data_IF_762654877220
#
_entry.id   IF_762654877220
#
_cell.length_a   1.000
_cell.length_b   1.000
_cell.length_c   1.000
_cell.angle_alpha   90.00
_cell.angle_beta   90.00
_cell.angle_gamma   90.00
#
_symmetry.space_group_name_H-M   'P 1'
#
loop_
_entity.id
_entity.type
_entity.pdbx_description
1 polymer ?
#
# COMPACT_ATOMS: atom_id res chain seq x y z
N UNK A 1 7.08 -2.22 -27.84
CA UNK A 1 6.63 -2.35 -28.84
C UNK A 1 4.75 -2.65 -28.54
N UNK A 2 4.11 -1.26 -28.75
CA UNK A 2 2.66 -1.79 -28.85
C UNK A 2 2.76 -2.52 -30.26
N UNK A 3 1.57 -3.67 -30.24
CA UNK A 3 0.79 -4.07 -31.44
C UNK A 3 0.49 -3.08 -32.47
N UNK A 4 0.78 -2.71 -33.83
CA UNK A 4 -0.39 -1.87 -34.54
C UNK A 4 -1.68 -2.41 -34.69
N UNK A 5 -2.81 -1.61 -34.49
CA UNK A 5 -4.64 -1.84 -34.83
C UNK A 5 -4.25 -2.93 -36.08
N UNK A 6 -3.47 -2.32 -37.34
CA UNK A 6 -3.48 -2.41 -38.48
C UNK A 6 -3.10 -4.33 -38.71
N UNK A 7 -2.60 -4.48 -37.32
CA UNK A 7 -2.16 -6.17 -37.67
C UNK A 7 -3.12 -7.19 -36.66
N UNK A 8 -4.58 -6.41 -36.29
CA UNK A 8 -5.29 -7.26 -35.26
C UNK A 8 -6.02 -7.86 -36.72
N UNK A 9 -6.09 -9.24 -36.03
CA UNK A 9 -6.94 -10.16 -37.06
C UNK A 9 -8.69 -9.70 -37.46
N UNK A 10 -9.03 -9.84 -39.08
CA UNK A 10 -10.58 -8.97 -39.04
C UNK A 10 -11.36 -10.06 -39.13
N UNK A 11 -12.01 -9.96 -37.82
CA UNK A 11 -12.87 -10.88 -37.64
C UNK A 11 -14.11 -11.34 -38.70
N UNK A 12 -14.29 -10.30 -39.19
CA UNK A 12 -14.86 -10.62 -40.51
C UNK A 12 -14.47 -11.23 -41.44
N UNK A 13 -13.21 -12.12 -41.69
CA UNK A 13 -12.21 -12.67 -42.44
C UNK A 13 -12.35 -14.29 -41.88
N UNK A 14 -12.71 -14.76 -40.86
CA UNK A 14 -13.45 -16.12 -39.91
C UNK A 14 -10.98 -15.76 -39.50
N UNK A 15 -10.79 -15.50 -38.77
CA UNK A 15 -9.27 -15.46 -38.82
C UNK A 15 -9.20 -17.03 -37.84
N UNK A 16 -7.67 -17.73 -37.95
CA UNK A 16 -8.32 -19.06 -37.59
C UNK A 16 -7.98 -18.67 -35.91
N UNK A 17 -8.32 -19.95 -34.51
CA UNK A 17 -8.45 -20.19 -33.97
C UNK A 17 -6.93 -19.65 -33.14
N UNK A 18 -6.09 -20.16 -33.56
CA UNK A 18 -4.30 -19.83 -33.22
C UNK A 18 -4.51 -18.12 -33.89
N UNK A 19 -4.72 -17.52 -35.14
CA UNK A 19 -4.18 -15.79 -35.24
C UNK A 19 -4.68 -15.45 -34.25
N UNK A 20 -6.49 -15.51 -33.26
CA UNK A 20 -6.61 -14.44 -32.86
C UNK A 20 -6.27 -14.55 -31.29
N UNK A 21 -5.83 -15.94 -31.06
CA UNK A 21 -5.12 -16.38 -29.96
C UNK A 21 -3.49 -15.77 -29.53
N UNK A 22 -2.98 -15.87 -30.96
CA UNK A 22 -1.64 -15.18 -30.71
C UNK A 22 -1.75 -13.23 -30.62
N UNK A 23 -2.75 -12.95 -31.19
CA UNK A 23 -2.95 -11.77 -31.02
C UNK A 23 -3.26 -11.28 -30.01
N UNK A 24 -4.20 -11.69 -29.30
CA UNK A 24 -5.01 -11.43 -27.55
C UNK A 24 -3.54 -11.62 -26.97
N UNK A 25 -2.77 -13.17 -27.22
CA UNK A 25 -1.48 -13.19 -26.05
C UNK A 25 -0.16 -11.70 -26.43
N UNK A 26 0.25 -11.34 -27.63
CA UNK A 26 0.83 -10.15 -27.99
C UNK A 26 -0.13 -8.73 -26.80
N UNK A 27 -1.01 -9.16 -27.25
CA UNK A 27 -1.85 -7.83 -26.36
C UNK A 27 -1.95 -8.00 -24.58
N UNK A 28 -1.34 -9.29 -23.94
CA UNK A 28 -1.19 -9.01 -22.83
C UNK A 28 -0.02 -7.44 -22.30
N UNK A 29 -0.73 -6.70 -21.02
CA UNK A 29 0.43 -5.85 -20.66
C UNK A 29 0.94 -6.55 -20.01
N UNK A 30 2.44 -6.24 -20.43
CA UNK A 30 3.72 -7.06 -20.00
C UNK A 30 3.88 -6.75 -18.00
N UNK A 31 3.40 -7.71 -17.62
CA UNK A 31 4.02 -7.55 -16.30
C UNK A 31 5.47 -7.13 -16.48
N UNK A 32 5.52 -6.17 -15.61
CA UNK A 32 6.80 -5.65 -15.64
C UNK A 32 8.10 -6.24 -15.28
N UNK A 33 8.81 -6.81 -15.79
CA UNK A 33 9.60 -7.76 -15.44
C UNK A 33 10.46 -7.44 -13.70
N UNK A 34 10.40 -7.78 -12.69
CA UNK A 34 11.01 -7.29 -11.43
C UNK A 34 12.12 -7.23 -11.55
N UNK A 35 12.53 -7.59 -12.34
CA UNK A 35 13.89 -7.27 -12.53
C UNK A 35 14.61 -6.54 -13.99
N UNK A 36 14.07 -6.23 -14.40
CA UNK A 36 14.23 -4.74 -15.48
C UNK A 36 14.32 -3.77 -13.86
N UNK A 37 15.80 -3.69 -13.82
CA UNK A 37 16.35 -2.44 -13.82
C UNK A 37 15.51 -1.17 -14.63
N UNK A 38 14.91 -0.57 -14.13
CA UNK A 38 14.68 0.95 -14.96
C UNK A 38 15.67 1.20 -15.91
N UNK A 39 16.14 0.95 -16.94
CA UNK A 39 17.25 1.70 -17.72
C UNK A 39 15.98 2.98 -18.07
N UNK A 40 16.46 4.18 -18.03
CA UNK A 40 16.00 5.11 -18.21
C UNK A 40 15.84 5.64 -19.54
N UNK A 41 15.59 4.81 -19.89
CA UNK A 41 14.92 4.70 -21.54
C UNK A 41 13.32 4.82 -21.80
N UNK A 42 12.81 5.33 -20.83
CA UNK A 42 11.98 6.63 -21.59
C UNK A 42 12.21 7.13 -22.75
N UNK A 43 11.58 7.16 -23.69
CA UNK A 43 11.26 8.15 -24.87
C UNK A 43 11.23 9.75 -24.14
N UNK A 44 12.34 10.34 -23.66
CA UNK A 44 12.82 11.34 -23.63
C UNK A 44 12.98 11.54 -24.94
N UNK A 45 12.00 11.94 -25.94
CA UNK A 45 12.71 12.96 -27.00
C UNK A 45 13.66 14.24 -26.30
N UNK A 46 14.98 14.22 -26.02
CA UNK A 46 15.59 15.15 -26.01
C UNK A 46 15.59 16.32 -26.59
N UNK A 47 14.73 17.15 -25.70
CA UNK A 47 14.58 18.53 -26.40
C UNK A 47 15.89 19.54 -25.87
N UNK A 48 16.22 19.63 -27.05
CA UNK A 48 17.44 21.07 -26.50
C UNK A 48 17.12 22.48 -26.00
N UNK A 49 17.74 23.10 -25.45
CA UNK A 49 17.00 24.35 -24.87
C UNK A 49 16.48 25.12 -26.16
N UNK A 50 16.58 25.16 -27.58
CA UNK A 50 16.15 26.08 -27.89
C UNK A 50 15.09 25.60 -28.75
N UNK A 51 14.37 24.58 -28.40
CA UNK A 51 13.02 23.86 -29.19
C UNK A 51 11.61 24.50 -27.97
N UNK A 52 11.20 25.57 -29.11
CA UNK A 52 9.96 26.56 -28.73
C UNK A 52 8.82 25.52 -27.78
N UNK A 53 8.38 26.01 -26.39
CA UNK A 53 7.57 24.88 -26.09
C UNK A 53 6.15 24.49 -26.52
N UNK A 54 5.66 25.39 -27.77
CA UNK A 54 4.45 24.80 -28.02
C UNK A 54 4.43 23.78 -29.07
N UNK A 55 6.19 23.75 -29.51
CA UNK A 55 6.16 22.29 -30.30
C UNK A 55 6.21 21.37 -29.42
N UNK A 56 6.87 21.48 -28.21
CA UNK A 56 6.82 20.15 -27.07
C UNK A 56 5.20 19.73 -26.68
N UNK A 57 4.67 20.58 -26.04
CA UNK A 57 3.14 20.47 -26.32
C UNK A 57 2.57 19.85 -27.48
N UNK A 58 2.91 20.53 -28.57
CA UNK A 58 2.22 19.37 -29.53
C UNK A 58 2.40 18.34 -29.93
N UNK A 59 3.74 17.96 -29.90
CA UNK A 59 4.39 16.39 -29.89
C UNK A 59 4.29 15.61 -28.88
N UNK A 60 3.61 16.23 -27.35
CA UNK A 60 3.34 15.27 -26.31
C UNK A 60 1.25 15.27 -26.98
N UNK A 61 1.12 15.85 -27.18
CA UNK A 61 -0.11 16.27 -27.72
C UNK A 61 -0.69 14.82 -28.86
N UNK A 62 0.06 15.22 -29.36
CA UNK A 62 0.02 13.94 -30.96
C UNK A 62 0.34 12.64 -30.16
N UNK A 63 1.25 12.60 -29.35
CA UNK A 63 1.75 11.27 -29.13
C UNK A 63 0.56 10.56 -27.70
N UNK A 64 0.00 11.71 -27.01
CA UNK A 64 -1.35 11.20 -26.15
C UNK A 64 -2.17 10.92 -27.32
N UNK A 65 -2.88 10.96 -28.19
CA UNK A 65 -3.66 11.29 -29.36
C UNK A 65 -3.73 9.34 -29.60
N UNK A 66 -1.97 9.18 -29.70
CA UNK A 66 -1.64 8.53 -30.84
C UNK A 66 -2.06 6.98 -29.98
N UNK A 67 -1.77 6.99 -28.71
CA UNK A 67 -1.79 6.13 -27.38
C UNK A 67 -3.15 5.81 -26.96
N UNK A 68 -3.84 7.09 -27.11
CA UNK A 68 -5.29 6.86 -26.83
C UNK A 68 -6.32 6.00 -28.10
N UNK A 69 -5.70 6.65 -29.19
CA UNK A 69 -6.62 6.13 -30.58
C UNK A 69 -6.04 4.33 -30.66
N UNK A 70 -4.51 3.74 -30.02
CA UNK A 70 -4.81 2.42 -29.87
C UNK A 70 -5.38 1.85 -28.46
N UNK A 71 -5.65 2.32 -27.88
CA UNK A 71 -6.53 1.87 -27.00
C UNK A 71 -7.64 1.49 -27.23
N UNK A 72 -8.32 2.52 -28.17
CA UNK A 72 -9.85 2.36 -28.81
C UNK A 72 -9.88 1.41 -29.37
N UNK A 73 -8.94 0.91 -30.62
CA UNK A 73 -8.80 -0.08 -31.04
C UNK A 73 -8.83 -1.54 -31.13
N UNK A 74 -7.76 -1.61 -29.82
CA UNK A 74 -7.71 -2.77 -29.05
C UNK A 74 -9.12 -2.95 -28.13
N UNK A 75 -9.59 -1.66 -27.38
CA UNK A 75 -11.07 -2.24 -26.63
C UNK A 75 -12.22 -2.74 -27.97
N UNK A 76 -11.99 -1.92 -29.19
CA UNK A 76 -13.32 -2.46 -29.91
C UNK A 76 -12.73 -3.94 -30.54
N UNK A 77 -12.08 -3.91 -30.84
CA UNK A 77 -11.24 -5.47 -31.45
C UNK A 77 -11.84 -6.28 -30.22
N UNK A 78 -11.10 -6.17 -28.49
CA UNK A 78 -11.65 -7.58 -27.81
C UNK A 78 -12.98 -7.41 -28.04
N UNK A 79 -13.89 -5.97 -27.74
CA UNK A 79 -15.16 -6.46 -27.65
C UNK A 79 -15.75 -7.05 -28.58
N UNK A 80 -15.20 -7.19 -30.20
CA UNK A 80 -15.75 -8.06 -31.09
C UNK A 80 -15.68 -9.07 -31.36
N UNK A 81 -14.72 -9.44 -30.22
CA UNK A 81 -14.60 -11.00 -30.20
C UNK A 81 -15.64 -11.70 -29.02
N UNK A 82 -15.92 -11.40 -27.88
CA UNK A 82 -16.71 -11.39 -27.03
C UNK A 82 -17.73 -11.47 -27.56
N UNK A 83 -18.13 -10.72 -28.17
CA UNK A 83 -19.24 -9.97 -29.18
C UNK A 83 -19.84 -11.22 -29.89
N UNK A 84 -19.16 -11.75 -30.72
CA UNK A 84 -19.33 -12.89 -31.83
C UNK A 84 -19.27 -14.30 -31.40
N UNK A 85 -20.25 -14.78 -31.99
CA UNK A 85 -20.63 -16.37 -31.79
C UNK A 85 -19.33 -17.22 -32.08
N UNK A 86 -18.60 -16.58 -32.82
CA UNK A 86 -17.31 -17.84 -33.44
C UNK A 86 -17.83 -18.82 -33.99
N UNK A 87 -18.81 -18.63 -34.59
CA UNK A 87 -19.84 -20.08 -35.38
C UNK A 87 -18.84 -20.66 -36.64
N UNK A 88 -18.13 -19.99 -37.24
CA UNK A 88 -17.26 -20.76 -38.28
C UNK A 88 -15.66 -21.62 -37.57
N UNK A 89 -15.74 -21.31 -36.37
CA UNK A 89 -14.68 -22.20 -35.53
C UNK A 89 -15.43 -23.73 -34.99
N UNK A 90 -14.90 -24.34 -35.55
CA UNK A 90 -16.37 -25.93 -35.14
C UNK A 90 -16.07 -26.27 -34.04
N UNK A 91 -14.92 -26.24 -33.48
CA UNK A 91 -14.40 -26.99 -31.80
C UNK A 91 -14.81 -25.73 -30.45
N UNK A 92 -16.01 -26.06 -29.58
CA UNK A 92 -16.90 -25.09 -28.81
C UNK A 92 -15.50 -25.18 -27.94
N UNK A 93 -14.66 -25.93 -27.47
CA UNK A 93 -13.57 -25.39 -26.47
C UNK A 93 -12.73 -24.27 -27.08
N UNK A 94 -12.59 -24.14 -28.11
CA UNK A 94 -11.76 -23.05 -28.58
C UNK A 94 -12.57 -21.94 -28.64
N UNK A 95 -14.10 -21.61 -29.06
CA UNK A 95 -14.85 -20.65 -28.88
C UNK A 95 -14.27 -19.87 -27.43
N UNK A 96 -14.67 -20.72 -26.58
CA UNK A 96 -14.61 -20.65 -24.93
C UNK A 96 -13.48 -20.08 -24.39
N UNK A 97 -12.22 -20.94 -24.91
CA UNK A 97 -11.08 -20.35 -24.58
C UNK A 97 -10.36 -18.92 -25.01
N UNK A 98 -11.11 -18.63 -26.41
CA UNK A 98 -11.09 -17.27 -27.15
C UNK A 98 -12.06 -15.72 -26.16
N UNK A 99 -13.07 -16.42 -25.81
CA UNK A 99 -14.10 -15.30 -25.33
C UNK A 99 -13.47 -14.93 -23.83
N UNK A 100 -13.04 -16.65 -23.23
CA UNK A 100 -12.07 -16.09 -21.42
C UNK A 100 -10.73 -15.14 -21.67
N UNK A 101 -10.15 -15.36 -23.05
CA UNK A 101 -8.69 -15.08 -23.09
C UNK A 101 -9.35 -13.51 -23.47
N UNK A 102 -9.90 -12.82 -24.44
CA UNK A 102 -10.48 -11.20 -24.67
C UNK A 102 -11.34 -11.04 -23.01
N UNK A 103 -12.05 -11.53 -22.63
CA UNK A 103 -12.47 -10.84 -21.63
C UNK A 103 -11.65 -10.72 -20.27
N UNK A 104 -10.31 -11.64 -20.59
CA UNK A 104 -9.09 -11.02 -19.66
C UNK A 104 -8.85 -9.87 -19.84
N UNK A 105 -8.35 -9.42 -20.94
CA UNK A 105 -8.05 -8.35 -22.27
C UNK A 105 -8.42 -7.65 -21.78
N UNK A 106 -9.79 -7.59 -21.61
CA UNK A 106 -10.57 -6.27 -21.14
C UNK A 106 -10.29 -6.36 -19.56
N UNK A 107 -10.70 -6.73 -18.98
CA UNK A 107 -10.54 -6.93 -17.57
C UNK A 107 -9.17 -6.51 -17.05
N UNK A 108 -7.95 -6.50 -17.40
CA UNK A 108 -7.14 -6.15 -17.37
C UNK A 108 -6.70 -4.69 -17.88
N UNK A 109 -7.59 -3.88 -18.50
CA UNK A 109 -7.91 -2.23 -19.32
C UNK A 109 -8.59 -1.83 -18.70
N UNK A 110 -9.65 -2.09 -17.90
CA UNK A 110 -10.62 -1.88 -17.13
C UNK A 110 -9.61 -1.29 -16.12
N UNK A 111 -10.79 0.09 -15.25
CA UNK A 111 -10.54 0.82 -14.17
C UNK A 111 -9.06 0.99 -13.45
N UNK A 112 -8.33 0.44 -12.28
CA UNK A 112 -6.84 0.79 -12.16
C UNK A 112 -6.39 -0.09 -12.75
N UNK A 113 -6.51 -1.22 -13.70
CA UNK A 113 -5.63 -2.12 -14.08
C UNK A 113 -5.34 -0.85 -15.25
N UNK A 114 -6.29 -0.49 -16.08
CA UNK A 114 -5.74 0.22 -17.65
C UNK A 114 -5.04 1.39 -17.40
N UNK A 115 -4.66 2.12 -16.38
CA UNK A 115 -4.40 3.39 -15.43
C UNK A 115 -2.68 3.05 -15.26
N UNK A 116 -1.73 1.71 -15.48
CA UNK A 116 -0.55 2.01 -15.56
C UNK A 116 -0.40 2.33 -14.37
N UNK A 117 0.64 2.30 -13.94
CA UNK A 117 2.07 3.14 -12.40
C UNK A 117 1.44 4.04 -12.12
N UNK A 118 1.55 4.46 -11.40
CA UNK A 118 0.82 6.49 -10.52
C UNK A 118 1.92 6.72 -9.74
N UNK A 119 2.33 7.82 -9.91
CA UNK A 119 2.99 8.85 -8.67
C UNK A 119 2.29 9.71 -8.31
N UNK A 120 1.84 9.81 -6.43
CA UNK A 120 0.94 10.38 -5.82
C UNK A 120 1.84 11.31 -5.58
N UNK A 121 1.72 12.31 -4.85
CA UNK A 121 2.10 13.38 -3.72
C UNK A 121 0.65 12.91 -2.95
N UNK A 122 1.43 13.11 -1.37
CA UNK A 122 0.88 12.99 -0.27
C UNK A 122 0.90 14.26 0.71
N UNK A 123 0.37 14.92 1.11
CA UNK A 123 0.71 16.12 2.09
C UNK A 123 0.17 16.01 3.36
N UNK A 124 0.86 16.57 4.40
CA UNK A 124 0.83 15.65 5.47
C UNK A 124 1.12 16.95 6.30
N UNK A 125 0.51 17.16 6.95
CA UNK A 125 0.68 18.51 8.14
C UNK A 125 1.50 18.24 9.15
N UNK A 126 2.27 18.76 10.04
CA UNK A 126 3.21 18.55 11.15
C UNK A 126 3.09 18.69 12.19
N UNK A 127 1.80 19.88 12.30
CA UNK A 127 1.10 20.56 13.38
C UNK A 127 -0.11 19.42 14.06
N UNK A 128 0.58 19.71 15.27
CA UNK A 128 -0.71 18.89 16.10
C UNK A 128 -1.97 19.88 15.63
N UNK A 129 -3.28 19.31 15.58
CA UNK A 129 -4.23 20.06 15.52
C UNK A 129 -5.11 20.08 16.69
N UNK A 130 -4.33 20.96 17.78
CA UNK A 130 -4.36 21.06 19.43
C UNK A 130 -5.38 21.70 19.66
N UNK A 131 -6.19 22.64 18.36
CA UNK A 131 -6.79 23.82 18.39
C UNK A 131 -8.01 23.60 17.51
N UNK A 132 -8.78 23.17 18.12
CA UNK A 132 -10.42 22.65 17.60
C UNK A 132 -10.66 24.00 16.47
N UNK A 133 -10.63 23.42 15.43
CA UNK A 133 -11.01 24.32 14.06
C UNK A 133 -11.92 23.30 13.21
N UNK A 134 -12.91 23.09 13.60
CA UNK A 134 -13.92 21.93 12.28
C UNK A 134 -13.94 22.66 10.68
N UNK A 135 -13.36 23.60 10.72
CA UNK A 135 -13.10 24.40 9.34
C UNK A 135 -11.87 24.92 8.97
N UNK A 136 -11.39 24.01 8.32
CA UNK A 136 -9.94 24.08 7.71
C UNK A 136 -10.19 24.04 6.30
N UNK A 137 -11.41 24.72 5.68
CA UNK A 137 -11.37 24.51 4.47
C UNK A 137 -9.78 24.60 3.84
N UNK A 138 -9.61 24.25 2.85
CA UNK A 138 -8.05 23.86 2.21
C UNK A 138 -7.10 25.18 2.09
N UNK A 139 -6.99 25.67 3.12
CA UNK A 139 -6.21 26.98 3.26
C UNK A 139 -4.28 26.43 3.12
N UNK A 140 -3.68 27.08 2.10
CA UNK A 140 -1.87 26.98 2.23
C UNK A 140 -1.28 26.51 3.52
N UNK A 141 -1.57 25.82 4.20
CA UNK A 141 -0.26 25.88 5.23
C UNK A 141 1.26 26.40 5.23
N UNK A 142 1.26 27.08 6.57
CA UNK A 142 2.42 28.05 6.63
C UNK A 142 3.92 26.96 6.02
N UNK A 143 4.71 27.65 5.07
CA UNK A 143 5.86 27.49 4.74
C UNK A 143 6.52 26.62 5.78
N UNK A 144 6.93 25.04 6.05
CA UNK A 144 7.61 24.24 6.67
C UNK A 144 6.66 23.47 8.08
N UNK A 145 5.30 23.73 7.56
CA UNK A 145 4.08 22.95 8.39
C UNK A 145 3.64 21.51 7.65
N UNK A 146 4.12 21.35 6.33
CA UNK A 146 3.86 20.44 5.66
C UNK A 146 4.74 19.37 4.99
N UNK A 147 4.77 18.69 5.11
CA UNK A 147 5.71 17.25 4.41
C UNK A 147 4.50 16.75 3.06
N UNK A 148 5.51 16.39 2.18
CA UNK A 148 4.79 15.84 0.70
C UNK A 148 5.70 14.18 0.75
N UNK A 149 4.87 12.87 0.97
CA UNK A 149 5.11 11.64 0.92
C UNK A 149 5.57 11.37 -1.12
N UNK A 150 6.15 11.23 -1.38
CA UNK A 150 5.80 10.66 -3.07
C UNK A 150 5.65 9.39 -3.17
N UNK A 151 4.75 8.93 -3.52
CA UNK A 151 4.30 7.09 -3.42
C UNK A 151 4.19 6.73 -4.59
N UNK A 152 5.08 5.48 -5.60
CA UNK A 152 4.74 4.71 -6.71
C UNK A 152 3.67 3.57 -6.59
N UNK A 153 2.62 3.90 -6.77
CA UNK A 153 1.44 2.65 -6.84
C UNK A 153 1.74 1.68 -8.33
N UNK A 154 1.97 0.55 -8.38
CA UNK A 154 1.67 -0.21 -9.54
C UNK A 154 0.23 -0.24 -10.32
N UNK A 155 0.10 -0.87 -10.92
CA UNK A 155 -1.02 -1.32 -12.01
C UNK A 155 -1.72 -1.88 -11.39
N UNK A 156 -2.44 -2.18 -10.82
CA UNK A 156 -3.04 -3.53 -10.22
C UNK A 156 -2.95 -4.50 -11.04
N UNK A 157 -2.47 -5.44 -10.59
CA UNK A 157 -3.23 -6.92 -11.77
C UNK A 157 -3.04 -7.97 -10.82
N UNK A 158 -4.75 -8.40 -10.68
CA UNK A 158 -5.57 -9.50 -9.98
C UNK A 158 -5.37 -8.94 -8.29
N UNK A 159 -5.04 -10.19 -7.51
CA UNK A 159 -5.57 -9.84 -5.96
C UNK A 159 -4.83 -9.14 -5.13
N UNK A 160 -3.75 -8.21 -5.50
CA UNK A 160 -2.44 -7.40 -5.47
C UNK A 160 -2.95 -6.27 -4.95
N UNK A 161 -4.22 -5.99 -3.75
CA UNK A 161 -4.80 -4.81 -2.89
C UNK A 161 -3.18 -4.04 -2.44
N UNK A 162 -2.40 -4.99 -1.85
CA UNK A 162 -1.02 -4.03 -1.49
C UNK A 162 -0.36 -2.88 -2.24
N UNK A 163 -0.63 -2.87 -3.43
CA UNK A 163 -0.33 -2.39 -4.86
C UNK A 163 -1.17 -0.73 -4.56
N UNK A 164 -2.33 -0.86 -3.98
CA UNK A 164 -2.68 0.74 -3.74
C UNK A 164 -2.86 1.31 -2.23
N UNK A 165 -2.89 2.61 -1.95
CA UNK A 165 -2.62 3.22 -1.08
C UNK A 165 -3.99 3.40 -0.55
N UNK A 166 -4.51 2.76 -0.06
CA UNK A 166 -5.71 3.08 0.97
C UNK A 166 -6.20 4.23 1.88
N UNK A 167 -7.55 4.83 1.44
CA UNK A 167 -7.78 6.02 2.16
C UNK A 167 -7.42 5.89 3.94
N UNK A 168 -7.95 4.86 4.37
CA UNK A 168 -7.47 4.53 5.77
C UNK A 168 -5.90 5.06 6.56
N UNK A 169 -5.32 4.59 5.14
CA UNK A 169 -3.83 4.68 6.00
C UNK A 169 -3.26 6.19 5.78
N UNK A 170 -4.08 7.14 4.89
CA UNK A 170 -4.02 8.25 4.68
C UNK A 170 -4.50 9.35 6.25
N UNK A 171 -6.18 8.49 6.69
CA UNK A 171 -6.76 8.97 7.64
C UNK A 171 -5.61 8.84 9.07
N UNK A 172 -5.07 7.97 9.26
CA UNK A 172 -4.49 7.48 10.21
C UNK A 172 -2.91 8.18 9.98
N UNK A 173 -2.44 8.46 9.01
CA UNK A 173 -1.35 9.30 8.64
C UNK A 173 -1.27 10.70 9.05
N UNK A 174 -2.89 11.40 9.16
CA UNK A 174 -2.83 12.89 9.39
C UNK A 174 -3.22 12.44 10.69
N UNK A 175 -3.75 11.36 11.15
CA UNK A 175 -3.69 11.55 13.07
C UNK A 175 -2.56 11.40 13.45
N UNK A 176 -1.55 10.81 13.38
CA UNK A 176 0.13 10.46 13.83
C UNK A 176 0.16 11.69 15.09
N UNK A 177 0.61 13.22 14.16
CA UNK A 177 0.30 14.48 14.84
C UNK A 177 -0.34 14.16 16.44
N UNK A 178 -1.61 14.05 15.97
CA UNK A 178 -2.60 14.02 17.61
C UNK A 178 -2.04 12.81 18.63
N UNK A 179 -2.40 11.54 17.62
CA UNK A 179 -2.13 10.60 18.29
C UNK A 179 -0.64 10.29 19.25
N UNK A 180 0.09 11.14 18.73
CA UNK A 180 1.77 11.23 19.52
C UNK A 180 1.64 11.55 21.20
N UNK A 181 0.52 12.45 21.48
CA UNK A 181 -0.08 13.18 22.66
C UNK A 181 -1.42 13.01 23.25
N UNK A 182 -1.76 11.61 22.87
CA UNK A 182 -2.69 10.58 23.66
C UNK A 182 -1.93 10.20 24.81
N UNK A 183 -3.12 9.95 25.82
CA UNK A 183 -3.05 9.54 27.11
C UNK A 183 -2.01 7.46 26.83
N UNK A 184 -2.34 7.21 26.00
CA UNK A 184 -2.19 5.86 25.39
C UNK A 184 -0.47 5.67 24.69
N UNK A 185 0.10 6.58 23.94
CA UNK A 185 0.95 6.52 23.51
C UNK A 185 2.16 7.72 23.67
N UNK A 186 1.84 9.03 24.58
CA UNK A 186 2.29 10.14 24.44
C UNK A 186 3.76 9.38 25.17
N UNK A 187 3.67 8.57 26.13
CA UNK A 187 5.09 7.90 26.71
C UNK A 187 5.58 7.29 26.12
N UNK A 188 5.69 6.57 24.80
CA UNK A 188 6.29 6.10 23.81
C UNK A 188 7.69 7.39 22.98
N UNK A 189 6.80 8.68 22.47
CA UNK A 189 7.53 9.63 22.07
C UNK A 189 9.04 10.14 22.18
N UNK A 190 9.27 9.56 23.84
CA UNK A 190 10.95 10.30 23.83
C UNK A 190 11.53 8.86 23.65
N UNK A 191 10.83 8.17 23.68
CA UNK A 191 11.84 6.61 23.70
C UNK A 191 11.61 6.33 22.04
N UNK A 192 10.28 6.52 21.23
CA UNK A 192 11.07 6.53 20.09
C UNK A 192 11.83 7.73 18.73
N UNK A 193 12.12 8.80 19.28
CA UNK A 193 13.30 10.09 19.05
C UNK A 193 14.58 9.19 19.37
N UNK A 194 15.05 8.58 20.45
CA UNK A 194 16.14 7.76 20.75
C UNK A 194 16.20 6.51 19.86
N UNK A 195 15.27 6.05 19.02
CA UNK A 195 15.77 5.08 18.28
C UNK A 195 14.86 3.56 18.43
N UNK A 196 13.99 3.98 19.52
CA UNK A 196 13.15 2.51 19.77
C UNK A 196 12.25 2.42 18.30
N UNK A 197 12.35 0.98 18.09
CA UNK A 197 11.56 0.63 16.66
C UNK A 197 9.88 0.74 16.68
N UNK A 198 9.66 0.91 15.74
CA UNK A 198 8.43 0.68 14.80
C UNK A 198 8.29 0.07 14.30
N UNK A 199 6.68 -1.06 14.43
CA UNK A 199 6.67 -1.87 13.17
C UNK A 199 5.37 -1.15 12.52
N UNK A 200 5.12 -1.22 10.99
CA UNK A 200 3.98 -1.22 10.52
C UNK A 200 3.91 -2.90 9.66
N UNK A 201 2.79 -3.30 10.01
CA UNK A 201 2.30 -4.64 9.45
C UNK A 201 0.85 -4.53 7.96
N UNK A 202 1.57 -5.17 7.43
CA UNK A 202 0.64 -5.02 6.13
C UNK A 202 1.02 -3.64 5.36
N UNK A 203 2.07 -3.20 5.31
CA UNK A 203 2.32 -1.37 5.06
C UNK A 203 1.89 -1.19 3.21
N UNK A 204 1.43 -1.88 2.79
CA UNK A 204 0.98 -2.23 1.32
C UNK A 204 2.22 -1.26 0.60
N UNK A 205 1.70 0.52 0.25
CA UNK A 205 2.64 1.29 -0.16
C UNK A 205 3.54 2.41 0.60
N UNK A 206 2.94 1.62 2.11
CA UNK A 206 4.11 2.48 2.80
C UNK A 206 3.55 3.44 3.59
N UNK A 207 2.66 4.11 3.19
CA UNK A 207 2.31 5.68 3.38
C UNK A 207 1.99 6.10 4.97
N UNK A 208 1.66 5.30 5.76
CA UNK A 208 1.62 5.69 6.98
C UNK A 208 2.92 4.82 7.98
N UNK A 209 3.79 3.93 7.40
CA UNK A 209 5.32 3.82 8.07
C UNK A 209 6.14 5.16 7.72
N UNK A 210 5.86 5.36 6.47
CA UNK A 210 6.91 6.85 6.02
C UNK A 210 6.42 7.72 6.97
N UNK A 211 5.11 8.14 6.93
CA UNK A 211 4.71 9.26 7.91
C UNK A 211 5.12 9.18 9.45
N UNK A 212 4.93 8.00 9.77
CA UNK A 212 5.53 7.91 11.06
C UNK A 212 6.90 8.23 11.15
N UNK A 213 7.50 7.60 10.70
CA UNK A 213 9.11 7.55 10.08
C UNK A 213 9.57 9.63 10.33
N UNK A 214 8.51 9.96 9.12
CA UNK A 214 9.03 11.53 9.17
C UNK A 214 8.39 12.42 9.93
N UNK A 215 7.16 11.63 10.68
CA UNK A 215 6.27 12.87 11.76
C UNK A 215 6.91 12.87 13.42
N UNK A 216 6.87 11.64 13.55
CA UNK A 216 7.21 11.05 14.66
C UNK A 216 8.87 11.18 14.77
N UNK A 217 10.23 11.11 13.87
CA UNK A 217 11.59 10.53 13.92
C UNK A 217 11.85 9.68 14.52
N UNK A 218 10.95 8.63 14.23
CA UNK A 218 11.46 7.29 14.58
C UNK A 218 11.89 6.41 13.62
N UNK A 219 12.69 5.46 13.87
CA UNK A 219 12.83 4.41 13.12
C UNK A 219 12.34 3.36 12.92
N UNK A 220 11.39 3.23 12.07
CA UNK A 220 10.33 2.36 11.06
C UNK A 220 10.98 1.32 10.04
N UNK A 221 10.17 -0.20 10.94
CA UNK A 221 10.47 -1.52 10.09
C UNK A 221 8.78 -1.65 8.97
N UNK A 222 8.86 -1.57 7.78
CA UNK A 222 7.98 -1.85 7.18
C UNK A 222 7.27 -3.03 6.96
N UNK A 223 6.30 -3.95 7.16
CA UNK A 223 6.14 -5.15 6.77
C UNK A 223 5.07 -5.01 6.03
N UNK A 224 5.18 -6.56 4.47
CA UNK A 224 4.24 -7.26 3.82
C UNK A 224 4.34 -8.21 3.42
N UNK A 225 3.90 -8.72 2.23
CA UNK A 225 4.55 -9.88 1.90
C UNK A 225 5.38 -10.15 0.27
N UNK A 226 5.98 -10.61 0.21
CA UNK A 226 7.45 -10.75 -0.83
C UNK A 226 6.91 -10.17 -1.91
N UNK A 227 5.49 -10.44 -2.63
CA UNK A 227 5.22 -9.92 -3.46
C UNK A 227 4.90 -8.37 -3.37
N UNK A 228 4.81 -7.75 -2.60
CA UNK A 228 4.46 -6.29 -2.13
C UNK A 228 5.88 -5.66 -2.09
N UNK A 229 6.74 -6.11 -1.16
CA UNK A 229 8.28 -5.57 -0.68
C UNK A 229 8.94 -4.73 -1.82
N UNK A 230 8.78 -5.31 -3.02
CA UNK A 230 9.85 -4.81 -4.11
C UNK A 230 9.42 -3.22 -4.32
N UNK A 231 8.29 -2.62 -4.23
CA UNK A 231 7.42 -1.44 -4.48
C UNK A 231 7.96 -0.85 -2.75
N UNK A 232 7.77 -1.24 -2.12
CA UNK A 232 7.23 -0.88 -0.28
C UNK A 232 8.69 -0.45 -0.50
N UNK A 233 9.77 -1.16 -0.99
CA UNK A 233 11.34 -0.94 -0.69
C UNK A 233 11.67 0.49 -1.55
N UNK A 234 11.21 0.56 -2.78
CA UNK A 234 11.50 1.98 -3.75
C UNK A 234 11.07 2.64 -3.38
N UNK A 235 9.48 2.85 -2.39
CA UNK A 235 9.18 4.05 -2.07
C UNK A 235 9.53 4.38 -0.76
N UNK A 236 9.99 3.32 -0.06
CA UNK A 236 10.97 3.80 1.21
C UNK A 236 12.34 4.50 0.86
N UNK A 237 13.14 4.14 -0.43
CA UNK A 237 14.38 4.98 -1.03
C UNK A 237 13.86 6.13 -1.58
N UNK A 238 12.68 6.05 -2.21
CA UNK A 238 12.17 7.44 -3.14
C UNK A 238 11.74 8.61 -1.70
N UNK A 239 11.69 8.14 -0.47
CA UNK A 239 11.42 9.46 0.35
C UNK A 239 12.22 9.07 1.32
N UNK A 240 13.23 8.43 0.82
CA UNK A 240 14.82 8.42 2.39
C UNK A 240 15.36 9.89 2.97
N UNK A 241 15.74 10.92 1.97
CA UNK A 241 16.19 11.91 2.06
C UNK A 241 15.53 12.88 2.58
N UNK A 242 14.05 12.94 2.63
CA UNK A 242 12.98 13.58 3.61
C UNK A 242 12.98 13.54 4.80
N UNK A 243 12.88 11.37 5.11
CA UNK A 243 12.91 11.29 6.21
C UNK A 243 13.92 11.61 7.32
N UNK A 244 15.29 11.21 6.36
CA UNK A 244 16.59 11.47 7.26
C UNK A 244 16.99 12.61 7.48
N UNK A 245 16.43 13.79 6.96
CA UNK A 245 16.21 15.52 6.77
C UNK A 245 15.44 15.43 8.18
N UNK A 246 14.32 15.12 8.35
CA UNK A 246 13.50 15.15 9.57
C UNK A 246 14.25 14.33 10.99
N UNK A 247 15.10 13.52 10.85
CA UNK A 247 16.22 12.69 11.88
C UNK A 247 15.41 11.39 12.22
N UNK A 248 14.41 10.23 11.30
CA UNK A 248 13.85 9.44 10.75
C UNK A 248 14.77 8.40 10.06
N UNK A 249 14.17 7.31 9.98
CA UNK A 249 14.77 6.42 9.28
C UNK A 249 13.41 5.43 9.01
N UNK A 250 13.54 4.77 8.12
CA UNK A 250 12.32 3.78 6.97
C UNK A 250 13.23 2.33 6.94
N UNK A 251 12.80 0.66 6.95
CA UNK A 251 13.12 0.16 6.23
C UNK A 251 11.84 -0.98 6.18
N UNK A 252 11.93 -1.95 5.15
CA UNK A 252 10.84 -2.37 4.51
C UNK A 252 11.54 -3.92 4.68
N UNK A 253 10.88 -4.99 4.69
CA UNK A 253 11.37 -6.36 4.34
C UNK A 253 10.02 -7.35 4.81
N UNK A 254 10.12 -8.46 4.57
CA UNK A 254 8.99 -9.95 4.31
C UNK A 254 8.80 -9.76 5.51
N UNK A 255 7.10 -9.95 5.99
CA UNK A 255 6.72 -10.87 7.22
C UNK A 255 5.18 -10.86 6.57
N UNK A 256 5.17 -12.39 6.51
CA UNK A 256 4.15 -13.12 6.01
C UNK A 256 3.39 -13.05 7.95
N UNK A 257 2.28 -13.17 7.73
CA UNK A 257 1.53 -13.33 8.95
C UNK A 257 1.17 -14.78 8.96
N UNK A 258 1.03 -15.28 10.40
CA UNK A 258 0.88 -16.96 10.66
C UNK A 258 1.85 -17.53 9.72
N UNK A 259 3.39 -17.13 9.38
CA UNK A 259 4.22 -18.00 8.58
C UNK A 259 5.42 -18.51 10.10
N UNK A 260 5.60 -19.73 9.98
CA UNK A 260 6.59 -20.09 11.03
C UNK A 260 7.70 -19.83 10.66
N UNK A 261 8.80 -19.39 11.29
CA UNK A 261 10.35 -19.00 11.54
C UNK A 261 11.05 -20.37 11.60
N UNK A 262 9.96 -21.56 11.04
CA UNK A 262 10.77 -22.80 11.50
C UNK A 262 11.58 -23.07 9.96
N UNK A 263 13.34 -23.70 9.86
CA UNK A 263 13.89 -23.44 8.85
C UNK A 263 13.36 -24.51 8.15
N UNK A 264 12.54 -25.02 8.09
CA UNK A 264 11.68 -26.07 7.56
C UNK A 264 10.79 -25.92 6.16
N UNK A 265 10.16 -24.78 6.53
CA UNK A 265 9.53 -23.64 5.27
C UNK A 265 10.23 -23.10 4.57
N UNK A 266 11.51 -23.35 4.20
CA UNK A 266 12.08 -23.17 3.11
C UNK A 266 11.78 -23.76 1.83
N UNK A 267 10.91 -24.95 1.74
CA UNK A 267 11.21 -25.86 0.65
C UNK A 267 10.38 -25.23 -0.95
N UNK A 268 10.12 -24.10 -0.49
CA UNK A 268 9.58 -23.65 -1.74
C UNK A 268 10.50 -22.42 -2.56
N UNK A 269 11.45 -22.08 -1.73
CA UNK A 269 12.53 -20.52 -1.95
C UNK A 269 11.41 -19.15 -1.97
N UNK A 270 10.67 -19.38 -1.78
CA UNK A 270 9.97 -17.88 -0.74
C UNK A 270 10.16 -17.67 0.37
N UNK A 271 11.08 -16.46 1.07
CA UNK A 271 10.89 -15.79 1.79
C UNK A 271 9.95 -15.35 2.31
N UNK A 272 9.30 -15.86 3.75
CA UNK A 272 8.18 -15.53 4.30
C UNK A 272 8.43 -14.57 5.47
N UNK A 273 9.98 -14.75 6.06
CA UNK A 273 10.10 -14.16 7.00
C UNK A 273 11.53 -12.89 6.87
N UNK A 274 11.84 -11.90 6.50
CA UNK A 274 13.06 -11.22 6.45
C UNK A 274 13.82 -11.32 8.02
N UNK A 275 14.52 -12.15 8.56
CA UNK A 275 15.04 -12.65 9.84
C UNK A 275 16.20 -11.33 10.17
N UNK A 276 16.98 -11.08 9.32
CA UNK A 276 17.44 -9.15 9.36
C UNK A 276 16.76 -8.31 10.66
N UNK A 277 15.78 -8.27 9.78
CA UNK A 277 14.31 -7.22 10.25
C UNK A 277 13.63 -7.86 11.26
N UNK A 278 13.72 -8.90 11.08
CA UNK A 278 12.29 -9.56 12.40
C UNK A 278 13.00 -11.02 13.12
N UNK A 279 14.46 -10.19 13.65
CA UNK A 279 15.11 -11.52 14.07
C UNK A 279 14.78 -12.42 15.33
N UNK A 280 13.45 -11.75 16.32
CA UNK A 280 12.88 -12.19 17.31
C UNK A 280 11.81 -11.96 17.28
N UNK A 281 10.93 -12.43 18.56
CA UNK A 281 9.74 -12.38 18.82
C UNK A 281 9.48 -11.13 19.65
N UNK A 282 8.37 -10.24 20.02
CA UNK A 282 8.20 -9.33 21.47
C UNK A 282 8.97 -8.24 20.88
N UNK A 283 9.77 -8.01 19.91
CA UNK A 283 10.78 -6.66 19.78
C UNK A 283 10.63 -5.04 19.27
N UNK A 284 9.04 -5.35 19.06
CA UNK A 284 8.48 -3.89 18.71
C UNK A 284 7.85 -3.26 19.90
N UNK A 285 8.24 -2.55 20.40
CA UNK A 285 7.47 -1.60 21.52
C UNK A 285 6.33 -0.68 20.86
N UNK A 286 5.79 -0.48 19.76
CA UNK A 286 4.99 -0.41 18.85
C UNK A 286 4.86 -0.93 17.41
N UNK A 287 3.37 -1.53 17.50
CA UNK A 287 3.11 -1.39 16.43
C UNK A 287 1.54 -0.36 15.74
N UNK A 288 1.92 -0.22 14.48
CA UNK A 288 0.70 0.58 13.77
C UNK A 288 0.42 -0.52 12.28
N UNK A 289 -0.99 -0.25 12.27
CA UNK A 289 -1.64 -0.74 11.44
C UNK A 289 -2.83 0.08 10.22
N UNK A 290 -2.81 0.25 9.69
CA UNK A 290 -4.01 0.89 8.45
C UNK A 290 -4.65 -0.26 7.86
N UNK A 291 -5.91 -0.40 7.77
CA UNK A 291 -6.49 -1.33 6.87
C UNK A 291 -5.95 -2.92 6.19
N UNK A 292 -6.04 -3.33 7.32
CA UNK A 292 -5.77 -4.62 7.18
C UNK A 292 -6.18 -5.78 7.45
N UNK A 293 -7.72 -5.77 7.32
CA UNK A 293 -8.58 -6.71 7.51
C UNK A 293 -9.46 -6.73 6.06
N UNK A 294 -9.70 -7.26 4.82
CA UNK A 294 -10.17 -7.62 3.96
C UNK A 294 -10.52 -9.06 3.80
N UNK A 295 -10.59 -10.26 4.42
CA UNK A 295 -10.55 -11.50 4.64
C UNK A 295 -10.91 -12.39 5.78
N UNK A 296 -11.73 -13.09 5.82
CA UNK A 296 -12.27 -13.44 6.99
C UNK A 296 -11.00 -14.27 7.80
N UNK A 297 -10.29 -14.72 7.26
CA UNK A 297 -8.79 -15.07 8.19
C UNK A 297 -8.09 -13.96 9.00
N UNK A 298 -8.17 -13.17 8.13
CA UNK A 298 -7.51 -11.94 8.53
C UNK A 298 -7.34 -11.75 9.89
N UNK A 299 -8.91 -11.48 11.05
CA UNK A 299 -8.72 -10.61 12.14
C UNK A 299 -7.85 -11.55 13.32
N UNK A 300 -8.08 -12.61 13.12
CA UNK A 300 -7.20 -13.89 13.85
C UNK A 300 -5.59 -14.17 13.58
N UNK A 301 -5.56 -13.87 11.97
CA UNK A 301 -3.85 -13.91 11.64
C UNK A 301 -3.25 -12.21 12.33
N UNK A 302 -3.83 -11.05 12.05
CA UNK A 302 -3.36 -10.03 12.37
C UNK A 302 -3.44 -10.25 13.88
N UNK A 303 -4.42 -10.14 14.53
CA UNK A 303 -4.06 -10.54 15.98
C UNK A 303 -2.58 -11.23 16.79
N UNK A 304 -2.89 -12.76 15.98
CA UNK A 304 -1.28 -13.47 15.95
C UNK A 304 -0.53 -12.57 15.81
N UNK A 305 -0.04 -12.00 14.59
CA UNK A 305 1.07 -11.52 14.02
C UNK A 305 1.68 -10.13 15.07
N UNK A 306 0.53 -9.79 15.22
CA UNK A 306 0.48 -8.42 16.61
C UNK A 306 1.09 -8.97 17.69
N UNK A 307 0.41 -10.15 18.54
CA UNK A 307 0.80 -10.51 19.79
C UNK A 307 2.43 -11.23 19.43
N UNK A 308 2.82 -12.03 18.41
CA UNK A 308 4.47 -12.35 18.49
C UNK A 308 4.97 -11.50 18.22
N UNK A 309 4.96 -9.99 17.50
CA UNK A 309 5.50 -8.95 17.22
C UNK A 309 5.89 -7.76 18.42
N UNK A 310 4.65 -7.49 19.30
CA UNK A 310 4.64 -6.83 19.90
C UNK A 310 5.34 -6.94 21.48
N UNK A 311 6.44 -6.02 21.81
CA UNK A 311 7.22 -6.64 23.26
C UNK A 311 6.56 -6.58 24.16
N UNK A 312 6.70 -7.58 25.03
CA UNK A 312 6.70 -7.67 26.66
C UNK A 312 6.35 -6.68 27.30
N UNK A 313 5.29 -7.10 28.25
CA UNK A 313 5.32 -5.31 29.57
C UNK A 313 6.76 -6.15 30.37
N UNK A 314 7.24 -4.65 30.78
CA UNK A 314 8.35 -4.92 31.55
C UNK A 314 7.98 -5.29 32.34
N UNK A 315 9.22 -6.67 33.19
CA UNK A 315 8.91 -7.07 34.79
C UNK A 315 8.94 -5.89 35.53
N UNK A 316 8.11 -5.51 36.83
CA UNK A 316 8.27 -4.80 38.28
C UNK A 316 9.36 -5.77 38.48
N UNK A 317 10.38 -5.85 38.50
CA UNK A 317 11.32 -6.09 39.56
C UNK A 317 11.26 -5.95 41.06
N UNK A 318 10.30 -6.44 41.61
CA UNK A 318 10.45 -6.32 42.86
C UNK A 318 11.50 -6.10 44.00
N UNK A 319 11.80 -5.25 44.31
CA UNK A 319 12.77 -4.80 45.22
C UNK A 319 14.33 -5.43 44.79
N UNK A 320 15.06 -3.98 44.56
CA UNK A 320 16.10 -3.96 44.60
C UNK A 320 16.68 -2.34 44.94
N UNK A 321 16.96 -1.80 45.85
CA UNK A 321 17.42 -0.65 46.65
C UNK A 321 18.60 -0.20 45.68
N UNK A 322 18.38 1.04 45.32
CA UNK A 322 18.94 2.34 45.10
C UNK A 322 20.77 1.86 44.49
N UNK A 323 21.20 1.68 43.61
CA UNK A 323 22.58 2.18 43.26
C UNK A 323 22.63 3.26 42.40
N UNK A 324 22.63 4.24 42.40
CA UNK A 324 22.56 5.45 41.50
C UNK A 324 23.98 5.37 40.50
N UNK A 325 23.61 5.08 39.65
CA UNK A 325 24.37 4.97 38.17
C UNK A 325 23.89 4.94 37.23
N UNK A 326 23.74 6.38 36.26
CA UNK A 326 23.30 6.80 35.32
C UNK A 326 23.11 6.80 34.05
N UNK A 327 22.38 5.24 33.71
CA UNK A 327 22.21 4.56 32.72
C UNK A 327 20.66 4.59 32.54
N UNK A 328 20.82 5.54 31.28
CA UNK A 328 18.84 5.38 30.82
C UNK A 328 18.04 4.55 30.44
N UNK A 329 17.53 4.40 31.22
CA UNK A 329 16.58 3.01 31.56
C UNK A 329 15.83 2.85 30.39
N UNK A 330 16.26 2.44 29.29
CA UNK A 330 15.41 2.69 27.89
C UNK A 330 13.94 0.84 27.96
N UNK A 331 13.98 0.24 28.76
CA UNK A 331 13.32 -0.50 28.70
C UNK A 331 11.91 -0.32 29.47
N UNK A 332 11.48 0.63 30.46
CA UNK A 332 9.94 0.76 31.03
C UNK A 332 8.99 1.23 30.16
N UNK A 333 8.46 1.67 28.93
CA UNK A 333 7.53 1.87 28.25
C UNK A 333 6.67 0.93 28.00
N UNK A 334 5.08 1.13 28.51
CA UNK A 334 4.26 -0.37 27.83
C UNK A 334 3.91 -0.44 26.74
N UNK A 335 4.21 -1.30 26.20
CA UNK A 335 4.16 -1.81 24.26
C UNK A 335 2.95 -1.15 23.97
N UNK A 336 2.63 -0.83 22.74
CA UNK A 336 1.28 -0.58 21.95
C UNK A 336 1.47 -0.76 20.53
N UNK A 337 0.24 -1.28 20.52
CA UNK A 337 -0.01 -1.27 18.77
C UNK A 337 -1.80 -0.35 18.64
N UNK A 338 -1.11 0.06 17.73
CA UNK A 338 -2.75 1.04 17.02
C UNK A 338 -2.67 0.77 15.57
N UNK A 339 -4.43 0.60 15.75
CA UNK A 339 -4.81 -0.81 14.69
C UNK A 339 -6.28 0.65 14.25
N UNK A 340 -6.16 0.75 12.78
CA UNK A 340 -7.29 1.69 12.17
C UNK A 340 -7.78 0.63 11.15
N UNK A 341 -8.79 0.63 11.15
CA UNK A 341 -10.10 -0.56 10.33
C UNK A 341 -11.07 0.55 9.89
N UNK A 342 -11.04 0.45 8.25
CA UNK A 342 -12.65 0.87 8.19
C UNK A 342 -13.97 0.13 8.30
N UNK A 343 -14.97 0.91 8.44
CA UNK A 343 -16.49 0.38 8.52
C UNK A 343 -17.13 0.27 6.97
N UNK A 344 -16.74 0.40 6.00
CA UNK A 344 -17.47 -0.06 4.80
C UNK A 344 -18.64 -0.47 4.39
N UNK A 345 -19.13 -1.68 5.59
CA UNK A 345 -20.02 -2.32 4.78
C UNK A 345 -20.26 -3.08 6.52
N UNK A 346 -21.65 -4.14 6.45
CA UNK A 346 -21.79 -4.98 7.60
C UNK A 346 -20.42 -5.85 7.75
N UNK A 347 -19.94 -6.40 7.25
CA UNK A 347 -18.87 -7.33 6.63
C UNK A 347 -17.56 -7.34 6.92
N UNK A 348 -17.09 -6.17 7.07
CA UNK A 348 -16.29 -4.83 8.11
C UNK A 348 -16.29 -4.90 8.85
N UNK A 349 -17.61 -4.28 9.63
CA UNK A 349 -17.98 -4.29 10.97
C UNK A 349 -17.92 -5.71 11.68
N UNK A 350 -18.32 -6.59 11.24
CA UNK A 350 -18.50 -7.89 11.95
C UNK A 350 -16.96 -8.53 11.83
N UNK A 351 -15.89 -8.28 10.75
CA UNK A 351 -14.66 -8.76 10.61
C UNK A 351 -13.63 -7.83 11.76
N UNK A 352 -14.27 -6.67 12.55
CA UNK A 352 -13.40 -5.54 12.67
C UNK A 352 -13.84 -6.38 14.46
N UNK A 353 -15.23 -6.41 15.00
CA UNK A 353 -15.60 -7.13 15.85
C UNK A 353 -14.81 -8.68 16.04
N UNK A 354 -14.61 -9.36 15.42
CA UNK A 354 -14.30 -10.19 15.40
C UNK A 354 -12.12 -9.70 16.04
N UNK A 355 -11.76 -9.38 15.40
CA UNK A 355 -10.64 -9.15 15.24
C UNK A 355 -10.19 -7.84 16.82
N UNK A 356 -11.00 -7.18 17.36
CA UNK A 356 -10.89 -6.92 18.81
C UNK A 356 -11.34 -8.62 19.43
N UNK A 357 -12.34 -9.25 19.16
CA UNK A 357 -12.33 -10.37 19.90
C UNK A 357 -10.81 -11.15 20.09
N UNK A 358 -10.15 -11.24 19.35
CA UNK A 358 -8.72 -11.88 18.63
C UNK A 358 -8.18 -11.71 19.60
N UNK A 359 -7.85 -9.95 20.34
CA UNK A 359 -6.87 -10.01 20.70
C UNK A 359 -7.39 -9.73 21.77
N UNK A 360 -8.77 -9.67 22.60
CA UNK A 360 -8.80 -9.83 24.42
C UNK A 360 -8.22 -11.30 24.60
N UNK A 361 -8.79 -12.21 23.69
CA UNK A 361 -8.05 -13.96 24.03
C UNK A 361 -6.72 -13.56 24.05
N UNK A 362 -5.99 -12.77 23.38
CA UNK A 362 -4.27 -12.70 23.90
C UNK A 362 -4.08 -11.78 24.67
N UNK A 363 -4.48 -11.74 25.65
CA UNK A 363 -4.52 -10.16 26.60
C UNK A 363 -4.25 -9.11 26.22
N UNK A 364 -4.88 -8.87 25.01
CA UNK A 364 -4.34 -7.03 24.32
C UNK A 364 -5.85 -6.18 24.61
N UNK A 365 -5.45 -5.47 25.23
CA UNK A 365 -6.76 -4.85 25.41
C UNK A 365 -6.89 -3.38 24.66
N UNK A 366 -8.08 -2.77 24.28
CA UNK A 366 -8.06 -1.10 24.25
C UNK A 366 -7.84 -0.69 25.34
N UNK A 367 -7.00 0.01 25.24
CA UNK A 367 -6.55 1.33 26.57
C UNK A 367 -7.08 3.04 25.96
N UNK A 368 -7.28 3.31 24.30
CA UNK A 368 -7.94 4.27 23.67
C UNK A 368 -8.35 3.84 22.87
N UNK A 369 -9.20 4.55 22.17
CA UNK A 369 -10.29 3.93 21.34
C UNK A 369 -10.69 5.39 20.24
N UNK A 370 -11.41 5.10 19.34
CA UNK A 370 -12.38 6.51 18.52
C UNK A 370 -12.75 5.94 17.64
N UNK A 371 -13.19 7.01 16.20
CA UNK A 371 -13.87 6.77 15.30
C UNK A 371 -13.51 8.56 14.65
N UNK A 372 -12.88 7.90 13.13
CA UNK A 372 -13.25 9.04 12.01
C UNK A 372 -13.77 9.18 11.09
N UNK A 373 -13.85 10.15 9.98
CA UNK A 373 -14.02 9.95 8.97
C UNK A 373 -12.71 9.69 8.03
N UNK A 374 -13.30 8.76 7.19
CA UNK A 374 -12.13 8.14 6.19
C UNK A 374 -12.91 8.44 4.64
N UNK A 375 -11.61 8.60 3.73
CA UNK A 375 -12.35 9.32 1.97
C UNK A 375 -11.63 8.01 1.27
N UNK A 376 -12.23 6.93 0.83
CA UNK A 376 -11.58 6.92 -0.20
C UNK A 376 -12.02 7.40 -1.96
N UNK A 377 -10.83 7.85 -2.43
CA UNK A 377 -11.11 8.34 -3.54
C UNK A 377 -10.94 7.30 -5.03
N UNK A 378 -11.74 6.91 -5.58
CA UNK A 378 -11.90 6.27 -6.78
C UNK A 378 -11.17 7.30 -7.84
N UNK A 379 -9.50 7.48 -7.88
CA UNK A 379 -8.33 7.71 -8.22
C UNK A 379 -8.28 7.39 -9.63
N UNK A 380 -9.81 7.45 -10.55
CA UNK A 380 -10.17 7.45 -11.84
C UNK A 380 -10.91 8.41 -12.39
N UNK A 381 -10.19 9.89 -13.43
CA UNK A 381 -10.69 11.05 -14.16
C UNK A 381 -11.84 11.67 -13.86
N UNK A 382 -11.75 12.82 -13.56
CA UNK A 382 -12.94 14.05 -13.65
C UNK A 382 -14.41 13.29 -13.23
N UNK A 383 -14.60 13.73 -11.70
CA UNK A 383 -16.01 13.01 -11.76
C UNK A 383 -16.04 11.84 -10.24
N UNK A 384 -14.85 11.33 -10.20
CA UNK A 384 -15.11 10.45 -9.22
C UNK A 384 -15.78 10.74 -7.60
N UNK A 385 -16.90 10.27 -7.11
CA UNK A 385 -17.29 11.19 -6.19
C UNK A 385 -16.45 10.50 -4.75
N UNK A 386 -16.15 10.95 -3.74
CA UNK A 386 -15.41 10.40 -2.76
C UNK A 386 -16.51 9.17 -1.84
N UNK A 387 -16.12 8.48 -1.63
CA UNK A 387 -16.83 7.29 -0.73
C UNK A 387 -16.32 8.13 0.52
N UNK A 388 -17.25 8.90 1.41
CA UNK A 388 -16.82 8.99 3.07
C UNK A 388 -17.06 7.27 3.28
N UNK A 389 -16.83 6.76 4.52
CA UNK A 389 -16.62 5.38 5.20
C UNK A 389 -16.44 5.98 6.74
N UNK A 390 -16.97 5.61 7.95
CA UNK A 390 -16.30 5.77 9.35
C UNK A 390 -15.15 4.88 9.28
N UNK A 391 -13.71 5.10 10.12
CA UNK A 391 -12.66 4.23 10.35
C UNK A 391 -12.97 4.23 12.48
N UNK A 392 -13.17 3.15 12.31
CA UNK A 392 -12.39 2.80 13.77
C UNK A 392 -11.16 2.58 14.19
N UNK A 393 -10.40 2.99 14.91
CA UNK A 393 -9.27 3.10 15.78
C UNK A 393 -9.61 2.51 17.23
N UNK A 394 -7.89 1.77 17.40
CA UNK A 394 -7.71 1.62 19.23
C UNK A 394 -6.51 1.59 18.74
N UNK A 395 -5.77 1.83 20.52
CA UNK A 395 -4.85 1.51 20.99
C UNK A 395 -4.61 0.67 21.49
N UNK A 396 -4.08 -0.71 21.52
CA UNK A 396 -4.02 -2.00 22.00
C UNK A 396 -2.31 -1.73 23.37
N UNK A 397 -2.86 -2.69 24.67
CA UNK A 397 -1.96 -2.35 25.33
C UNK A 397 -2.39 -3.79 26.06
N UNK A 398 -1.27 -4.31 26.99
CA UNK A 398 -1.50 -5.50 27.30
C UNK A 398 -2.47 -5.45 28.63
N UNK A 399 -2.73 -6.62 29.24
CA UNK A 399 -3.98 -6.19 30.23
C UNK A 399 -2.92 -6.80 31.27
#
# INVERSE_FOLDING_TARGET
MLTPPELFPAMRQQPSFADIMACLDSLKTSKGDPMAVDDDNGNDSVWDCATPRDEIEAHQAASALEVQRHANAVSRYLGSIVMSDLAWLPNEDDREALWAAASRRIAERCGRTAMGDITRRWPLSTASAASGAEDAAEGEAAPGQQIDLVLKEPALVGDSLGFKTWGTSYAMARMLPALATTPGLRHLQPLLRQGLPVLELGAGTGLLGLAAAALWRADVVLSDLATIVPNLAANVERNSKLIQARGGRARAGVLQWGASRSENDVEAGVVAVDTDLFPADHAFPLIIVADPIYDEEHPALLASAIDAQLALEPKEDGDHACDHDNTTDTHTASPRAVVMVPLRDRQTEKMAAMFVAEMAQRGLVPVDEGEIAGQDSDWGGNGAVACEFTCSWWVFGRG
#
